data_IF_540854097352
#
_entry.id   IF_540854097352
#
_cell.length_a   1.000
_cell.length_b   1.000
_cell.length_c   1.000
_cell.angle_alpha   90.00
_cell.angle_beta   90.00
_cell.angle_gamma   90.00
#
_symmetry.space_group_name_H-M   'P 1'
#
loop_
_entity.id
_entity.type
_entity.pdbx_description
1 polymer ?
#
# COMPACT_ATOMS: atom_id res chain seq x y z
N UNK A 1 17.15 -6.07 0.68
CA UNK A 1 17.79 -5.11 0.75
C UNK A 1 17.00 -4.06 0.68
N UNK A 2 16.55 -3.47 2.25
CA UNK A 2 16.18 -2.41 2.13
C UNK A 2 17.25 -1.12 2.48
N UNK A 3 16.48 -0.27 1.17
CA UNK A 3 17.11 1.30 1.39
C UNK A 3 16.70 2.25 2.00
N UNK A 4 17.00 2.68 3.20
CA UNK A 4 16.21 4.02 4.37
C UNK A 4 17.02 4.64 3.50
N UNK A 5 15.84 5.82 3.23
CA UNK A 5 16.93 7.06 2.05
C UNK A 5 16.19 8.46 3.82
N UNK A 6 16.70 8.16 4.60
CA UNK A 6 16.41 9.23 5.39
C UNK A 6 17.40 11.13 4.77
N UNK A 7 15.88 11.85 4.69
CA UNK A 7 15.53 12.93 4.26
C UNK A 7 15.42 13.93 5.74
N UNK A 8 16.69 14.37 5.87
CA UNK A 8 16.83 15.88 6.73
C UNK A 8 17.35 16.79 5.99
N UNK A 9 16.85 17.77 5.61
CA UNK A 9 17.02 19.34 6.22
C UNK A 9 18.22 19.77 6.03
N UNK A 10 18.41 20.57 4.80
CA UNK A 10 17.81 21.67 4.39
C UNK A 10 17.90 22.71 5.13
N UNK A 11 19.37 23.43 4.91
CA UNK A 11 19.85 25.25 5.64
C UNK A 11 19.85 25.84 4.36
N UNK A 12 18.97 26.23 4.24
CA UNK A 12 18.59 27.42 3.28
C UNK A 12 19.49 28.29 4.11
N UNK A 13 20.21 29.96 4.07
CA UNK A 13 20.29 30.92 3.79
C UNK A 13 21.25 31.60 3.36
N UNK A 14 21.25 32.29 1.86
CA UNK A 14 20.07 33.46 1.88
C UNK A 14 20.78 34.36 2.56
N UNK A 15 21.56 35.25 1.64
CA UNK A 15 22.08 36.99 1.47
C UNK A 15 21.77 37.32 2.98
N UNK A 16 22.90 38.21 3.27
CA UNK A 16 23.36 39.44 4.07
C UNK A 16 24.17 39.85 3.82
N UNK A 17 24.55 41.16 2.69
CA UNK A 17 25.27 42.02 2.66
C UNK A 17 25.80 42.86 4.25
N UNK A 18 26.70 42.55 4.67
CA UNK A 18 26.62 43.50 6.11
C UNK A 18 28.24 43.69 5.50
N UNK A 19 28.42 45.33 5.78
CA UNK A 19 29.44 46.22 5.42
C UNK A 19 30.32 45.97 6.60
N UNK A 20 31.11 45.39 6.91
CA UNK A 20 32.55 45.79 8.21
C UNK A 20 32.55 47.37 8.09
N UNK A 21 31.57 48.51 8.94
CA UNK A 21 31.69 49.28 9.03
C UNK A 21 33.38 49.76 9.74
N UNK A 22 34.17 50.78 8.73
CA UNK A 22 35.02 50.28 8.91
C UNK A 22 35.51 51.43 10.40
N UNK A 23 35.38 51.06 11.50
CA UNK A 23 36.03 51.65 12.78
C UNK A 23 37.53 52.49 12.58
N UNK A 24 36.76 53.98 12.28
CA UNK A 24 37.90 54.55 12.32
C UNK A 24 38.99 54.65 13.49
N UNK A 25 39.83 54.35 13.24
CA UNK A 25 41.19 54.25 13.99
C UNK A 25 41.53 55.84 14.28
N UNK A 26 41.47 56.74 14.77
CA UNK A 26 41.42 58.49 14.90
C UNK A 26 43.23 58.20 15.05
N UNK A 27 43.60 58.64 13.73
CA UNK A 27 44.79 59.05 13.45
C UNK A 27 45.69 59.96 14.32
N UNK A 28 46.36 59.83 15.47
CA UNK A 28 46.86 61.16 16.23
C UNK A 28 48.01 61.91 15.02
N UNK A 29 47.34 63.20 14.78
CA UNK A 29 48.21 64.02 14.13
C UNK A 29 49.46 64.28 14.70
N UNK A 30 50.91 63.77 14.52
CA UNK A 30 51.80 64.22 15.31
C UNK A 30 52.45 64.84 14.00
N UNK A 31 52.46 66.31 14.03
CA UNK A 31 53.26 66.93 13.02
C UNK A 31 54.48 67.49 13.32
N UNK A 32 55.37 66.60 13.60
CA UNK A 32 56.62 66.95 13.43
C UNK A 32 57.13 66.45 12.21
N UNK A 33 56.90 67.23 10.74
CA UNK A 33 57.29 66.84 9.92
C UNK A 33 58.73 67.04 9.88
N UNK A 34 59.81 66.43 10.53
CA UNK A 34 61.46 66.69 10.51
C UNK A 34 60.98 66.01 8.80
N UNK A 35 61.67 66.95 8.27
CA UNK A 35 62.34 66.46 6.58
C UNK A 35 63.46 65.96 6.75
N UNK A 36 63.09 64.51 7.00
CA UNK A 36 64.67 63.37 6.93
C UNK A 36 64.72 63.84 5.26
N UNK A 37 66.05 64.36 5.35
CA UNK A 37 66.55 64.46 3.52
C UNK A 37 67.30 62.89 4.20
N UNK A 38 66.57 62.00 3.62
CA UNK A 38 66.51 60.40 3.16
C UNK A 38 68.02 60.97 1.95
N UNK A 39 68.98 60.94 2.12
CA UNK A 39 69.78 60.85 0.97
C UNK A 39 70.15 59.54 0.43
N UNK A 40 69.19 59.60 -0.49
CA UNK A 40 69.45 57.96 -0.78
C UNK A 40 70.43 58.31 -1.88
N UNK A 41 71.24 57.65 -1.87
CA UNK A 41 72.67 57.78 -2.28
C UNK A 41 72.22 57.16 -3.79
N UNK A 42 72.99 57.72 -4.75
CA UNK A 42 72.75 57.45 -6.17
C UNK A 42 72.69 55.76 -6.49
N UNK A 43 73.43 55.04 -5.50
CA UNK A 43 73.54 53.47 -5.57
C UNK A 43 72.26 53.17 -5.05
N UNK A 44 71.53 53.34 -4.28
CA UNK A 44 70.42 53.07 -3.50
C UNK A 44 69.66 52.48 -4.18
N UNK A 45 69.39 54.26 -4.90
CA UNK A 45 68.45 54.64 -5.98
C UNK A 45 68.55 53.07 -7.44
N UNK A 46 69.56 53.26 -7.67
CA UNK A 46 70.05 52.37 -9.23
C UNK A 46 70.27 50.64 -8.56
N UNK A 47 70.15 50.36 -7.43
CA UNK A 47 69.78 49.53 -6.45
C UNK A 47 68.22 49.05 -6.86
N UNK A 48 67.32 50.00 -7.11
CA UNK A 48 66.04 49.62 -6.92
C UNK A 48 65.63 48.93 -8.23
N UNK A 49 66.63 49.07 -9.40
CA UNK A 49 66.82 47.74 -10.36
C UNK A 49 66.68 46.37 -10.21
N UNK A 50 66.03 46.64 -9.46
CA UNK A 50 65.09 44.89 -8.73
C UNK A 50 64.95 44.28 -9.98
N UNK A 51 65.97 44.12 -10.84
CA UNK A 51 65.28 43.23 -12.20
C UNK A 51 65.32 41.63 -11.35
N UNK A 52 65.72 41.31 -10.60
CA UNK A 52 65.97 39.89 -9.59
C UNK A 52 64.24 40.22 -8.98
N UNK A 53 63.75 40.72 -8.62
CA UNK A 53 62.48 40.52 -8.38
C UNK A 53 61.30 40.88 -8.88
N UNK A 54 61.08 42.12 -9.69
CA UNK A 54 60.50 42.09 -11.04
C UNK A 54 60.16 40.18 -12.02
N UNK A 55 61.76 40.31 -12.06
CA UNK A 55 61.59 38.26 -12.60
C UNK A 55 61.19 37.23 -12.08
N UNK A 56 61.38 37.30 -10.76
CA UNK A 56 61.01 36.36 -9.83
C UNK A 56 59.35 36.29 -9.45
N UNK A 57 58.39 37.64 -9.48
CA UNK A 57 57.02 38.37 -9.65
C UNK A 57 56.61 38.04 -11.02
N UNK A 58 57.47 37.88 -12.32
CA UNK A 58 56.45 37.86 -13.68
C UNK A 58 57.09 35.98 -13.70
N UNK A 59 57.63 35.52 -13.24
CA UNK A 59 57.73 33.94 -12.83
C UNK A 59 56.71 33.33 -12.54
N UNK A 60 56.58 33.70 -10.83
CA UNK A 60 56.02 33.01 -9.85
C UNK A 60 53.94 33.31 -10.95
N UNK A 61 54.40 34.64 -11.44
CA UNK A 61 52.87 34.82 -11.86
C UNK A 61 52.13 34.21 -13.35
N UNK A 62 53.19 34.05 -13.68
CA UNK A 62 52.96 33.04 -15.45
C UNK A 62 53.29 31.64 -15.07
N UNK A 63 53.46 30.69 -13.83
CA UNK A 63 53.11 29.18 -13.28
C UNK A 63 51.73 29.34 -13.10
N UNK A 64 51.25 30.26 -12.13
CA UNK A 64 49.73 30.18 -11.01
C UNK A 64 49.22 30.44 -12.64
N UNK A 65 49.49 31.19 -14.00
CA UNK A 65 48.60 31.67 -15.04
C UNK A 65 48.37 30.24 -15.71
N UNK A 66 49.28 29.25 -15.81
CA UNK A 66 49.60 28.43 -16.54
C UNK A 66 48.62 27.21 -15.56
N UNK A 67 49.00 26.76 -14.26
CA UNK A 67 48.21 26.26 -13.18
C UNK A 67 46.86 26.35 -13.47
N UNK A 68 46.34 27.59 -13.62
CA UNK A 68 44.98 27.97 -13.54
C UNK A 68 44.60 27.58 -15.28
N UNK A 69 45.11 27.68 -15.82
CA UNK A 69 45.03 27.22 -17.51
C UNK A 69 44.73 26.02 -17.50
N UNK A 70 45.64 25.06 -17.16
CA UNK A 70 45.12 23.54 -17.20
C UNK A 70 44.12 22.97 -16.08
N UNK A 71 44.18 23.86 -15.01
CA UNK A 71 42.45 23.04 -13.97
C UNK A 71 41.38 24.04 -15.14
N UNK A 72 41.59 24.69 -15.86
CA UNK A 72 40.35 25.57 -16.48
C UNK A 72 39.76 24.36 -17.28
N UNK A 73 41.19 24.37 -18.38
CA UNK A 73 41.40 22.65 -19.28
C UNK A 73 40.66 21.08 -18.60
N UNK A 74 40.67 20.87 -17.78
CA UNK A 74 40.31 19.97 -17.25
C UNK A 74 38.75 20.23 -16.55
N UNK A 75 38.41 21.19 -16.08
CA UNK A 75 37.43 21.13 -15.79
C UNK A 75 36.36 21.37 -17.11
N UNK A 76 36.62 22.03 -18.28
CA UNK A 76 35.93 21.86 -18.78
C UNK A 76 35.57 20.62 -19.73
N UNK A 77 36.58 19.86 -19.82
CA UNK A 77 36.62 18.66 -20.27
C UNK A 77 35.21 17.55 -19.07
N UNK A 78 35.94 17.48 -17.84
CA UNK A 78 35.01 17.02 -17.14
C UNK A 78 33.53 17.72 -16.96
N UNK A 79 33.32 19.22 -17.44
CA UNK A 79 31.87 18.93 -17.50
C UNK A 79 31.36 19.25 -19.00
N UNK A 80 31.93 18.73 -20.03
CA UNK A 80 31.24 17.61 -21.18
C UNK A 80 31.08 16.27 -21.05
N UNK A 81 32.02 16.09 -20.39
CA UNK A 81 31.86 14.08 -19.74
C UNK A 81 30.42 14.10 -19.30
N UNK A 82 30.08 14.93 -17.91
CA UNK A 82 29.17 14.93 -17.32
C UNK A 82 27.50 15.73 -18.09
N UNK A 83 27.58 16.37 -18.81
CA UNK A 83 26.67 16.77 -19.40
C UNK A 83 26.66 15.79 -20.80
N UNK A 84 27.44 15.21 -21.21
CA UNK A 84 27.06 13.63 -21.85
C UNK A 84 26.44 12.84 -20.73
N UNK A 85 26.81 12.54 -20.45
CA UNK A 85 26.26 11.28 -18.90
C UNK A 85 24.89 11.90 -18.63
N UNK A 86 24.67 12.71 -18.39
CA UNK A 86 23.33 13.43 -17.90
C UNK A 86 22.51 13.70 -18.44
N UNK A 87 22.73 13.97 -20.04
CA UNK A 87 21.99 14.03 -21.50
C UNK A 87 21.48 12.11 -21.40
N UNK A 88 22.39 11.33 -21.51
CA UNK A 88 21.82 9.90 -21.94
C UNK A 88 20.90 9.53 -20.35
N UNK A 89 21.32 10.05 -18.97
CA UNK A 89 20.15 9.78 -17.60
C UNK A 89 18.97 9.81 -18.34
N UNK A 90 18.79 11.25 -18.51
CA UNK A 90 17.56 11.97 -19.55
C UNK A 90 16.60 11.58 -20.45
N UNK A 91 17.12 11.05 -21.26
CA UNK A 91 16.79 10.09 -22.31
C UNK A 91 15.84 8.94 -21.95
N UNK A 92 17.19 8.07 -21.12
CA UNK A 92 16.89 6.33 -20.43
C UNK A 92 15.52 6.49 -19.46
N UNK A 93 15.31 8.19 -19.36
CA UNK A 93 14.35 8.43 -17.85
C UNK A 93 12.88 8.16 -18.43
N UNK A 94 13.24 9.09 -19.68
CA UNK A 94 11.88 9.76 -20.74
C UNK A 94 10.93 8.16 -21.17
N UNK A 95 11.88 7.40 -21.50
CA UNK A 95 11.81 6.17 -22.06
C UNK A 95 10.97 5.36 -21.28
N UNK A 96 11.79 5.48 -19.55
CA UNK A 96 10.83 4.19 -18.58
C UNK A 96 9.80 5.06 -18.57
N UNK A 97 9.28 6.04 -18.53
CA UNK A 97 8.02 7.32 -18.32
C UNK A 97 7.37 6.95 -19.07
N UNK A 98 7.65 6.75 -20.61
CA UNK A 98 6.91 5.65 -21.60
C UNK A 98 6.56 4.44 -21.53
N UNK A 99 7.27 3.52 -21.26
CA UNK A 99 7.08 2.61 -20.46
C UNK A 99 6.36 2.24 -19.60
N UNK A 100 6.21 3.08 -18.19
CA UNK A 100 5.53 3.40 -17.50
C UNK A 100 3.49 3.84 -17.61
N UNK A 101 3.71 4.81 -18.35
CA UNK A 101 2.42 4.67 -19.46
C UNK A 101 1.74 3.99 -19.98
N UNK A 102 2.23 3.28 -20.47
CA UNK A 102 2.41 1.80 -21.36
C UNK A 102 1.20 1.28 -20.33
N UNK A 103 1.90 0.78 -19.37
CA UNK A 103 1.87 -0.61 -18.47
C UNK A 103 0.73 0.28 -17.66
N UNK A 104 0.76 1.58 -17.24
CA UNK A 104 -0.09 2.48 -16.45
C UNK A 104 -2.12 1.99 -17.50
N UNK A 105 -2.03 2.08 -18.69
CA UNK A 105 -2.68 1.81 -19.75
C UNK A 105 -3.53 0.42 -19.58
N UNK A 106 -2.17 -0.50 -19.78
CA UNK A 106 -3.09 -2.07 -19.82
C UNK A 106 -3.10 -2.31 -18.30
N UNK A 107 -3.35 -1.79 -17.23
CA UNK A 107 -3.38 -2.07 -15.90
C UNK A 107 -4.97 -1.53 -15.87
N UNK A 108 -5.45 -0.22 -16.44
CA UNK A 108 -6.53 0.16 -16.35
C UNK A 108 -7.81 -0.56 -17.39
N UNK A 109 -6.74 -0.87 -18.64
CA UNK A 109 -7.64 -1.84 -19.42
C UNK A 109 -8.49 -3.44 -19.00
N UNK A 110 -7.74 -3.81 -18.39
CA UNK A 110 -7.77 -5.35 -17.06
C UNK A 110 -8.35 -5.15 -16.07
N UNK A 111 -8.72 -3.64 -15.31
CA UNK A 111 -9.19 -3.67 -14.41
C UNK A 111 -10.67 -3.93 -14.47
N UNK A 112 -11.11 -2.76 -16.10
CA UNK A 112 -12.16 -2.76 -16.87
C UNK A 112 -12.68 -4.03 -16.66
N UNK A 113 -12.05 -4.94 -17.69
CA UNK A 113 -12.24 -5.86 -18.21
C UNK A 113 -12.67 -6.80 -17.02
N UNK A 114 -11.98 -6.75 -15.99
CA UNK A 114 -12.74 -7.38 -14.58
C UNK A 114 -13.52 -7.31 -13.91
N UNK A 115 -13.79 -5.60 -13.96
CA UNK A 115 -15.13 -4.87 -13.24
C UNK A 115 -16.90 -5.71 -14.66
N UNK A 116 -16.35 -5.65 -15.18
CA UNK A 116 -17.32 -6.16 -16.49
C UNK A 116 -17.78 -7.41 -15.99
N UNK A 117 -16.72 -8.30 -16.03
CA UNK A 117 -16.91 -10.12 -15.65
C UNK A 117 -17.44 -10.40 -14.74
N UNK A 118 -17.34 -9.19 -13.14
CA UNK A 118 -17.95 -8.78 -11.73
C UNK A 118 -18.81 -8.64 -12.08
N UNK A 119 -19.40 -7.88 -12.53
CA UNK A 119 -20.85 -7.31 -13.36
C UNK A 119 -21.40 -8.56 -13.21
N UNK A 120 -21.73 -9.14 -14.49
CA UNK A 120 -22.08 -10.32 -15.40
C UNK A 120 -22.15 -11.20 -14.15
N UNK A 121 -21.00 -11.65 -13.27
CA UNK A 121 -21.48 -12.94 -12.37
C UNK A 121 -22.50 -12.28 -10.88
N UNK A 122 -22.50 -11.37 -10.79
CA UNK A 122 -23.01 -10.63 -9.73
C UNK A 122 -24.45 -10.71 -10.07
N UNK A 123 -24.77 -10.31 -10.86
CA UNK A 123 -25.93 -10.32 -12.11
C UNK A 123 -26.42 -12.37 -12.35
N UNK A 124 -25.58 -13.27 -12.51
CA UNK A 124 -25.65 -14.80 -12.92
C UNK A 124 -26.16 -14.96 -11.49
N UNK A 125 -25.52 -14.64 -10.39
CA UNK A 125 -25.77 -14.93 -8.89
C UNK A 125 -26.96 -14.47 -8.78
N UNK A 126 -27.50 -13.70 -9.14
CA UNK A 126 -28.85 -13.05 -8.19
C UNK A 126 -30.14 -13.74 -8.97
N UNK A 127 -29.76 -13.55 -10.30
CA UNK A 127 -30.77 -14.98 -11.15
C UNK A 127 -30.78 -16.57 -10.68
N UNK A 128 -30.08 -16.94 -10.17
CA UNK A 128 -29.38 -18.61 -9.23
C UNK A 128 -30.03 -18.42 -7.81
N UNK A 129 -29.97 -17.14 -7.53
CA UNK A 129 -31.02 -17.21 -5.43
C UNK A 129 -32.46 -16.89 -5.76
N UNK A 130 -32.93 -16.36 -7.01
CA UNK A 130 -34.00 -16.08 -7.10
C UNK A 130 -34.73 -17.50 -7.67
N UNK A 131 -34.12 -18.12 -8.31
CA UNK A 131 -34.27 -19.57 -8.75
C UNK A 131 -34.00 -20.25 -7.44
N UNK A 132 -33.09 -20.59 -6.90
CA UNK A 132 -33.52 -21.11 -5.11
C UNK A 132 -34.70 -21.00 -4.25
N UNK A 133 -34.89 -19.81 -4.15
CA UNK A 133 -36.05 -19.06 -3.04
C UNK A 133 -37.63 -19.67 -4.10
N UNK A 134 -37.39 -19.61 -5.23
CA UNK A 134 -38.64 -19.52 -6.19
C UNK A 134 -38.43 -22.00 -5.94
N UNK A 135 -37.53 -22.24 -6.14
CA UNK A 135 -37.50 -23.78 -5.80
C UNK A 135 -38.28 -23.86 -4.36
N UNK A 136 -37.47 -23.53 -3.11
CA UNK A 136 -38.04 -23.56 -2.15
C UNK A 136 -39.37 -23.84 -1.69
N UNK A 137 -39.48 -22.70 -2.05
CA UNK A 137 -41.14 -22.08 -1.99
C UNK A 137 -42.00 -23.49 -2.77
N UNK A 138 -41.71 -23.79 -3.48
CA UNK A 138 -42.55 -24.51 -4.34
C UNK A 138 -42.43 -26.24 -3.57
N UNK A 139 -40.90 -26.19 -3.17
CA UNK A 139 -40.71 -27.37 -1.88
C UNK A 139 -42.05 -27.44 -0.50
N UNK A 140 -42.00 -26.02 0.05
CA UNK A 140 -42.98 -25.86 0.90
C UNK A 140 -43.96 -26.10 0.72
N UNK A 141 -44.53 -25.41 -0.43
CA UNK A 141 -46.12 -25.70 -1.08
C UNK A 141 -46.81 -27.24 -1.35
N UNK A 142 -45.39 -28.11 -2.07
CA UNK A 142 -45.63 -29.83 -2.15
C UNK A 142 -45.91 -30.29 -0.81
N UNK A 143 -45.01 -30.05 0.13
CA UNK A 143 -44.67 -30.63 2.04
C UNK A 143 -45.99 -30.12 2.09
N UNK A 144 -46.83 -28.96 2.11
CA UNK A 144 -48.10 -28.78 2.72
C UNK A 144 -49.21 -29.74 1.93
N UNK A 145 -48.99 -29.93 0.65
CA UNK A 145 -50.02 -30.70 -0.26
C UNK A 145 -50.02 -32.42 0.68
N UNK A 146 -49.16 -32.80 0.55
CA UNK A 146 -48.74 -34.49 0.86
C UNK A 146 -49.55 -34.45 2.05
N UNK A 147 -48.74 -33.67 3.26
CA UNK A 147 -49.23 -33.79 4.56
C UNK A 147 -50.68 -33.84 4.24
N UNK A 148 -51.69 -32.76 4.01
CA UNK A 148 -52.77 -32.52 3.69
C UNK A 148 -53.50 -33.64 2.93
N UNK A 149 -52.77 -34.18 2.13
CA UNK A 149 -53.39 -35.52 1.71
C UNK A 149 -53.36 -36.92 2.19
N UNK A 150 -52.34 -37.03 2.81
CA UNK A 150 -51.61 -37.60 4.20
C UNK A 150 -52.88 -37.72 5.64
N UNK A 151 -53.45 -36.44 6.02
CA UNK A 151 -54.34 -36.13 7.32
C UNK A 151 -55.75 -36.74 6.71
N UNK A 152 -56.25 -36.62 5.14
CA UNK A 152 -57.24 -36.73 4.68
C UNK A 152 -57.37 -38.17 4.37
N UNK A 153 -56.63 -38.90 3.99
CA UNK A 153 -56.05 -39.97 3.62
C UNK A 153 -56.84 -40.87 5.18
N UNK A 154 -55.74 -40.85 5.70
CA UNK A 154 -55.95 -40.71 7.79
C UNK A 154 -57.66 -40.60 8.19
N UNK A 155 -57.66 -40.00 7.77
CA UNK A 155 -59.47 -39.53 8.84
C UNK A 155 -60.31 -40.52 8.00
N UNK A 156 -60.40 -40.76 6.45
CA UNK A 156 -61.13 -41.40 5.59
C UNK A 156 -61.25 -43.11 6.58
N UNK A 157 -60.18 -43.71 6.25
CA UNK A 157 -59.40 -45.17 7.19
C UNK A 157 -60.09 -44.95 8.34
N UNK A 158 -60.05 -43.82 9.44
CA UNK A 158 -60.39 -44.05 10.61
C UNK A 158 -62.23 -43.64 10.74
N UNK A 159 -62.37 -43.14 9.61
CA UNK A 159 -64.31 -43.08 9.69
C UNK A 159 -64.42 -44.70 8.64
N UNK A 160 -64.04 -45.09 8.00
CA UNK A 160 -64.82 -46.61 7.93
C UNK A 160 -64.04 -47.34 8.75
N UNK A 161 -63.05 -47.52 9.66
CA UNK A 161 -62.72 -48.24 10.77
C UNK A 161 -63.68 -48.00 12.24
N UNK A 162 -64.80 -46.96 12.36
CA UNK A 162 -65.35 -46.69 13.45
C UNK A 162 -66.94 -47.39 12.99
N UNK A 163 -66.88 -47.67 11.51
CA UNK A 163 -68.06 -48.16 11.01
C UNK A 163 -68.16 -48.98 11.53
N UNK A 164 -67.29 -50.03 11.27
CA UNK A 164 -67.15 -51.53 11.89
C UNK A 164 -66.54 -52.02 13.30
N UNK A 165 -66.62 -50.93 13.58
CA UNK A 165 -66.18 -51.52 15.31
C UNK A 165 -66.91 -49.76 16.33
N UNK A 166 -67.77 -50.04 17.05
CA UNK A 166 -68.58 -48.95 17.47
C UNK A 166 -67.70 -48.72 18.61
N UNK A 167 -66.79 -49.38 19.53
CA UNK A 167 -65.74 -48.27 20.44
C UNK A 167 -65.26 -47.61 19.99
N UNK A 168 -64.55 -47.68 18.49
CA UNK A 168 -63.83 -46.54 17.98
C UNK A 168 -64.71 -45.31 17.92
N UNK A 169 -63.87 -44.21 18.77
CA UNK A 169 -64.43 -42.88 18.35
C UNK A 169 -63.27 -42.10 17.49
N UNK A 170 -63.90 -41.22 16.74
CA UNK A 170 -63.21 -40.71 15.60
C UNK A 170 -62.69 -39.33 15.87
N UNK A 171 -63.06 -39.34 17.11
CA UNK A 171 -62.65 -37.93 18.02
C UNK A 171 -61.56 -38.11 19.15
N UNK A 172 -61.15 -39.57 18.99
CA UNK A 172 -60.19 -39.94 20.23
C UNK A 172 -58.92 -39.04 19.80
N UNK A 173 -58.20 -38.95 20.99
CA UNK A 173 -56.82 -37.88 20.71
C UNK A 173 -56.11 -38.99 20.70
N UNK A 174 -56.34 -40.65 20.32
CA UNK A 174 -55.16 -41.67 20.74
C UNK A 174 -54.87 -41.92 19.40
N UNK A 175 -56.11 -41.27 18.40
CA UNK A 175 -56.00 -41.61 16.73
C UNK A 175 -55.82 -39.89 16.09
N UNK A 176 -54.18 -39.43 16.65
CA UNK A 176 -53.75 -37.85 15.99
C UNK A 176 -52.67 -38.39 15.12
N UNK A 177 -52.59 -38.14 13.84
CA UNK A 177 -51.78 -38.37 12.83
C UNK A 177 -50.33 -37.42 12.55
N UNK A 178 -50.77 -36.13 13.47
CA UNK A 178 -49.55 -35.26 14.11
C UNK A 178 -48.88 -35.86 15.66
N UNK A 179 -49.42 -36.68 16.02
CA UNK A 179 -48.69 -37.34 16.66
C UNK A 179 -47.49 -38.37 16.56
N UNK A 180 -46.46 -38.62 17.07
CA UNK A 180 -45.44 -40.32 16.68
C UNK A 180 -45.93 -41.01 18.07
N UNK A 181 -45.34 -42.17 18.47
CA UNK A 181 -45.61 -43.22 19.64
C UNK A 181 -43.63 -43.23 19.76
N UNK A 182 -43.75 -42.94 20.45
CA UNK A 182 -41.96 -43.09 21.06
C UNK A 182 -42.28 -43.97 22.81
N UNK A 183 -41.26 -45.05 22.55
CA UNK A 183 -41.61 -45.39 23.73
C UNK A 183 -43.28 -45.91 24.76
N UNK A 184 -43.96 -45.95 23.35
CA UNK A 184 -45.47 -46.25 23.91
C UNK A 184 -46.20 -44.62 23.87
N UNK A 185 -46.00 -43.75 24.09
CA UNK A 185 -46.82 -42.76 24.09
C UNK A 185 -46.72 -41.84 23.33
N UNK A 186 -47.50 -41.18 23.27
CA UNK A 186 -47.98 -40.05 21.81
C UNK A 186 -46.81 -38.73 22.39
N UNK A 187 -45.66 -38.21 21.53
CA UNK A 187 -45.29 -37.33 21.29
C UNK A 187 -45.62 -36.43 20.29
N UNK A 188 -45.42 -35.32 20.62
CA UNK A 188 -45.79 -34.32 19.38
C UNK A 188 -44.45 -34.05 18.67
N UNK A 189 -44.36 -33.89 17.23
CA UNK A 189 -43.16 -33.95 16.61
C UNK A 189 -42.19 -32.83 16.59
N UNK A 190 -42.77 -31.41 16.99
CA UNK A 190 -42.13 -30.33 17.68
C UNK A 190 -40.99 -30.69 19.17
N UNK A 191 -41.58 -31.47 20.09
CA UNK A 191 -41.01 -31.90 20.79
C UNK A 191 -40.22 -33.12 20.83
N UNK A 192 -39.83 -33.93 19.84
CA UNK A 192 -38.97 -34.88 19.17
C UNK A 192 -37.46 -34.68 18.42
N UNK A 193 -37.24 -33.42 18.02
CA UNK A 193 -36.21 -32.73 17.17
C UNK A 193 -35.16 -32.53 18.64
N UNK A 194 -34.34 -33.75 18.56
CA UNK A 194 -32.98 -33.88 19.06
C UNK A 194 -32.15 -33.14 18.16
N UNK A 195 -32.37 -32.94 16.86
CA UNK A 195 -31.44 -32.12 15.61
C UNK A 195 -31.44 -30.74 15.66
N UNK A 196 -32.51 -29.92 16.10
CA UNK A 196 -32.26 -28.37 16.62
C UNK A 196 -31.23 -28.29 17.42
N UNK A 197 -30.66 -29.13 18.03
CA UNK A 197 -30.14 -28.82 19.12
C UNK A 197 -28.36 -29.22 18.52
N UNK A 198 -28.32 -30.08 17.53
CA UNK A 198 -27.61 -30.25 16.91
C UNK A 198 -26.92 -29.39 15.51
N UNK A 199 -28.13 -28.65 15.34
CA UNK A 199 -27.60 -27.58 14.23
C UNK A 199 -26.86 -26.21 15.31
N UNK A 200 -27.40 -26.21 16.49
CA UNK A 200 -27.36 -24.86 17.27
C UNK A 200 -25.53 -24.93 17.57
N UNK A 201 -25.59 -26.18 18.08
CA UNK A 201 -24.20 -26.80 18.46
C UNK A 201 -23.01 -26.68 17.62
N UNK A 202 -23.69 -27.30 16.22
CA UNK A 202 -22.25 -26.74 15.09
C UNK A 202 -22.29 -25.43 14.82
N UNK A 203 -23.15 -24.47 14.88
CA UNK A 203 -23.06 -22.99 14.55
C UNK A 203 -22.40 -22.43 15.49
N UNK A 204 -22.48 -22.82 16.91
CA UNK A 204 -21.52 -22.35 18.37
C UNK A 204 -20.42 -22.70 17.95
N UNK A 205 -19.87 -24.02 17.57
CA UNK A 205 -18.57 -24.48 17.06
C UNK A 205 -18.10 -23.75 15.81
N UNK A 206 -18.56 -23.43 14.74
CA UNK A 206 -18.05 -22.65 13.57
C UNK A 206 -17.48 -21.02 14.32
N UNK A 207 -18.42 -20.52 15.02
CA UNK A 207 -18.42 -19.66 15.48
C UNK A 207 -17.18 -19.53 16.61
N UNK A 208 -16.86 -20.26 17.62
CA UNK A 208 -15.71 -20.54 18.09
C UNK A 208 -14.21 -21.15 17.34
N UNK A 209 -14.42 -21.44 16.17
CA UNK A 209 -13.19 -21.96 15.37
C UNK A 209 -13.07 -19.72 14.45
N UNK A 210 -13.38 -19.29 14.53
CA UNK A 210 -13.37 -17.94 13.57
C UNK A 210 -12.45 -17.17 14.98
N UNK A 211 -12.89 -17.12 15.61
CA UNK A 211 -12.24 -16.14 16.62
C UNK A 211 -10.36 -16.57 17.29
N UNK A 212 -10.16 -17.87 16.91
CA UNK A 212 -8.87 -18.26 17.11
C UNK A 212 -7.93 -17.77 16.48
N UNK A 213 -8.07 -17.29 15.15
CA UNK A 213 -6.74 -17.07 14.03
C UNK A 213 -6.62 -15.44 13.41
N UNK A 214 -6.37 -14.74 15.00
CA UNK A 214 -6.00 -13.24 14.84
C UNK A 214 -4.78 -13.26 16.16
N UNK A 215 -3.71 -14.11 15.70
CA UNK A 215 -2.99 -13.98 16.60
C UNK A 215 -1.28 -14.23 16.13
N UNK A 216 -0.80 -13.11 15.94
CA UNK A 216 1.01 -13.03 15.06
C UNK A 216 1.70 -14.17 15.83
N UNK A 217 2.50 -14.88 14.62
CA UNK A 217 4.01 -14.69 15.05
C UNK A 217 4.74 -15.61 14.08
N UNK A 218 5.82 -14.74 13.10
CA UNK A 218 7.25 -15.32 13.35
C UNK A 218 7.55 -15.61 11.34
N UNK A 219 8.76 -14.95 11.73
CA UNK A 219 9.66 -15.11 10.36
C UNK A 219 10.42 -15.79 10.49
N UNK A 220 10.70 -17.08 9.50
CA UNK A 220 11.38 -17.92 8.59
C UNK A 220 11.83 -17.83 7.65
N UNK A 221 13.04 -16.96 7.46
CA UNK A 221 14.01 -16.28 6.05
C UNK A 221 14.60 -17.93 5.51
N UNK A 222 14.35 -18.89 5.10
CA UNK A 222 14.88 -19.35 4.20
C UNK A 222 15.04 -19.50 2.99
N UNK A 223 16.07 -19.11 2.34
CA UNK A 223 16.87 -19.48 1.13
C UNK A 223 16.82 -20.49 0.37
N UNK A 224 15.94 -20.40 -0.84
CA UNK A 224 16.13 -21.92 -2.08
C UNK A 224 16.80 -21.01 -3.25
N UNK A 225 18.43 -21.05 -3.00
CA UNK A 225 19.10 -21.53 -4.14
C UNK A 225 18.64 -22.58 -5.18
N UNK A 226 18.90 -22.36 -6.72
CA UNK A 226 18.80 -23.57 -7.03
C UNK A 226 17.82 -23.73 -8.01
N UNK A 227 17.81 -23.57 -9.72
CA UNK A 227 17.30 -23.72 -11.18
C UNK A 227 16.42 -22.75 -11.48
#
# INVERSE_FOLDING_TARGET
MKRVRDVLLGLGSSSSVTKPEVGLIELLETIVQRDIDINLSKSLANSIDNVELNTMLKEGSRSRVEELKEELKGQADKHTEEKATCKKEREEWLEEKKRLGSWRVRCLDSEKKLNAKLANLETDFDELKEKHDGLERKLEDLKGQIIQEHINGFQKGLRQAAFFHNDIDVSDARFDVNKDVVGGQLVNEANSNLEEEVEKLAEETLAEEVVVDTGAVAVARGNLENI
#
